data_IF_025426523175
#
_entry.id   IF_025426523175
#
_cell.length_a   1.000
_cell.length_b   1.000
_cell.length_c   1.000
_cell.angle_alpha   90.00
_cell.angle_beta   90.00
_cell.angle_gamma   90.00
#
_symmetry.space_group_name_H-M   'P 1'
#
loop_
_entity.id
_entity.type
_entity.pdbx_description
1 polymer ?
#
# COMPACT_ATOMS: atom_id res chain seq x y z
N UNK A 1 -3.32 14.08 13.10
CA UNK A 1 -1.74 13.80 13.65
C UNK A 1 -1.28 13.63 11.77
N UNK A 2 -0.50 14.70 11.31
CA UNK A 2 0.23 14.61 10.07
C UNK A 2 0.67 13.59 9.53
N UNK A 3 -0.36 12.57 8.39
CA UNK A 3 0.64 11.68 8.04
C UNK A 3 1.54 11.56 7.50
N UNK A 4 2.11 12.62 7.04
CA UNK A 4 3.20 13.65 6.01
C UNK A 4 4.56 13.15 7.24
N UNK A 5 4.74 13.53 8.62
CA UNK A 5 5.71 13.13 9.29
C UNK A 5 6.36 11.96 9.49
N UNK A 6 5.30 10.98 9.18
CA UNK A 6 6.06 9.03 9.13
C UNK A 6 6.28 8.38 7.82
N UNK A 7 6.84 9.10 6.83
CA UNK A 7 7.69 8.90 5.87
C UNK A 7 8.41 9.99 5.78
N UNK A 8 9.73 9.70 5.39
CA UNK A 8 10.77 10.64 4.21
C UNK A 8 10.41 10.45 2.63
N UNK A 9 10.47 11.82 2.54
CA UNK A 9 9.69 12.06 0.72
C UNK A 9 11.26 12.47 0.13
N UNK A 10 12.07 11.35 -0.61
CA UNK A 10 13.10 11.67 -1.64
C UNK A 10 12.17 11.81 -3.08
N UNK A 11 12.25 12.81 -3.74
CA UNK A 11 12.06 12.95 -4.91
C UNK A 11 13.16 13.17 -5.99
N UNK A 12 13.53 12.49 -7.45
CA UNK A 12 14.91 12.50 -7.96
C UNK A 12 14.25 14.39 -9.46
N UNK A 13 14.64 14.75 -9.51
CA UNK A 13 15.23 16.22 -10.22
C UNK A 13 14.86 15.85 -12.21
N UNK A 14 14.59 14.42 -12.57
CA UNK A 14 14.41 14.12 -13.81
C UNK A 14 13.01 14.87 -14.14
N UNK A 15 13.22 15.24 -15.19
CA UNK A 15 11.77 15.28 -16.50
C UNK A 15 10.21 15.21 -16.03
N UNK A 16 10.41 13.48 -15.72
CA UNK A 16 9.69 12.79 -14.78
C UNK A 16 9.86 12.49 -13.16
N UNK A 17 9.57 13.38 -12.40
CA UNK A 17 9.66 12.83 -11.22
C UNK A 17 9.57 11.74 -10.48
N UNK A 18 10.41 11.00 -9.39
CA UNK A 18 9.24 9.74 -9.26
C UNK A 18 9.95 9.92 -7.66
N UNK A 19 8.99 9.93 -6.84
CA UNK A 19 8.84 10.15 -5.00
C UNK A 19 9.39 8.87 -4.55
N UNK A 20 10.20 8.90 -3.80
CA UNK A 20 10.58 7.50 -2.44
C UNK A 20 10.32 7.89 -1.56
N UNK A 21 8.82 7.43 -0.88
CA UNK A 21 8.69 7.48 0.55
C UNK A 21 9.56 6.22 1.12
N UNK A 22 10.13 6.71 2.01
CA UNK A 22 11.10 5.63 3.37
C UNK A 22 10.00 5.96 4.72
N UNK A 23 9.61 4.42 5.28
CA UNK A 23 8.98 4.18 6.49
C UNK A 23 10.11 4.34 7.58
N UNK A 24 9.98 5.22 8.35
CA UNK A 24 10.89 5.64 9.50
C UNK A 24 10.60 5.28 10.73
N UNK A 25 10.84 4.36 11.48
CA UNK A 25 10.49 3.54 12.64
C UNK A 25 10.72 4.70 13.85
N UNK A 26 11.53 5.66 13.76
CA UNK A 26 12.20 6.37 14.66
C UNK A 26 11.07 7.45 14.43
N UNK A 27 10.24 8.14 13.28
CA UNK A 27 9.10 8.80 13.64
C UNK A 27 7.84 8.18 13.74
N UNK A 28 7.67 6.65 13.21
CA UNK A 28 6.43 6.33 13.89
C UNK A 28 6.27 5.34 15.17
N UNK A 29 7.15 4.91 15.91
CA UNK A 29 7.80 4.52 17.59
C UNK A 29 7.08 3.29 16.76
N UNK A 30 6.99 2.50 15.97
CA UNK A 30 6.13 1.39 15.96
C UNK A 30 6.98 0.41 14.53
N UNK A 31 6.82 -1.04 14.12
CA UNK A 31 7.46 -1.71 13.30
C UNK A 31 6.33 -1.41 11.72
N UNK A 32 5.36 -1.23 12.11
CA UNK A 32 4.12 -1.30 11.76
C UNK A 32 3.10 -0.54 11.30
N UNK A 33 1.99 -0.22 10.51
CA UNK A 33 1.68 0.15 10.81
C UNK A 33 -0.19 0.04 9.46
N UNK A 34 -1.20 0.15 10.94
CA UNK A 34 -2.68 -0.51 10.30
C UNK A 34 -3.02 0.76 10.53
N UNK A 35 -3.79 1.23 9.43
CA UNK A 35 -5.07 2.27 9.60
C UNK A 35 -6.54 1.89 8.71
N UNK A 36 -7.21 2.64 9.21
CA UNK A 36 -8.61 2.86 8.16
C UNK A 36 -8.24 4.24 7.87
N UNK A 37 -8.46 4.55 6.65
CA UNK A 37 -8.80 5.65 5.79
C UNK A 37 -10.24 5.46 5.06
N UNK A 38 -10.97 6.43 5.40
CA UNK A 38 -12.21 7.11 4.63
C UNK A 38 -12.12 8.54 3.90
N UNK A 39 -12.98 8.78 3.36
CA UNK A 39 -13.36 10.18 2.60
C UNK A 39 -13.43 11.34 3.35
N UNK A 40 -13.97 11.24 4.90
CA UNK A 40 -13.46 12.12 6.01
C UNK A 40 -12.15 12.56 6.24
N UNK A 41 -11.26 11.79 6.15
CA UNK A 41 -9.39 11.43 6.41
C UNK A 41 -8.88 12.46 4.77
N UNK A 42 -8.90 13.74 4.48
CA UNK A 42 -8.36 14.21 3.07
C UNK A 42 -6.83 13.88 3.01
N UNK A 43 -6.67 12.93 3.71
CA UNK A 43 -5.01 13.06 3.80
C UNK A 43 -4.32 11.48 3.38
N UNK A 44 -4.41 11.09 2.56
CA UNK A 44 -3.92 9.74 2.18
C UNK A 44 -2.82 10.02 1.70
N UNK A 45 -2.16 8.77 1.36
CA UNK A 45 -0.57 9.02 0.36
C UNK A 45 -1.03 9.24 -0.90
N UNK A 46 -2.43 9.58 -1.43
CA UNK A 46 -2.41 10.07 -2.68
C UNK A 46 -2.70 11.64 -2.71
N UNK A 47 -2.02 12.19 -1.79
CA UNK A 47 -1.85 13.72 -2.07
C UNK A 47 -0.28 13.98 -2.57
N UNK A 48 -0.11 12.53 -3.30
CA UNK A 48 1.40 12.78 -4.18
C UNK A 48 0.83 12.54 -5.61
N UNK A 49 0.41 13.67 -6.09
CA UNK A 49 0.13 13.82 -7.98
C UNK A 49 1.24 13.13 -8.18
N UNK A 50 1.89 12.40 -8.26
CA UNK A 50 3.26 11.97 -9.07
C UNK A 50 3.19 9.99 -8.64
N UNK A 51 4.14 9.98 -9.51
CA UNK A 51 4.70 8.85 -9.45
C UNK A 51 5.43 8.33 -8.54
N UNK A 52 5.39 7.57 -7.62
CA UNK A 52 6.09 7.39 -6.21
C UNK A 52 6.38 5.53 -5.98
N UNK A 53 7.08 5.75 -5.37
CA UNK A 53 7.81 3.85 -4.76
C UNK A 53 7.55 4.43 -3.50
N UNK A 54 7.74 3.16 -2.60
CA UNK A 54 8.33 2.89 -1.06
C UNK A 54 9.16 1.83 -0.83
N UNK A 55 9.53 2.30 0.27
CA UNK A 55 10.85 1.19 0.84
C UNK A 55 10.22 0.10 1.32
N UNK A 56 8.74 -0.31 1.33
CA UNK A 56 7.80 -1.02 2.15
C UNK A 56 6.56 -1.55 1.73
N UNK A 57 6.54 -2.83 2.50
CA UNK A 57 5.19 -3.40 1.41
C UNK A 57 3.82 -2.54 1.60
N UNK A 58 2.73 -2.94 1.25
CA UNK A 58 1.20 -2.18 1.10
C UNK A 58 0.52 -3.10 0.99
N UNK A 59 -0.55 -3.17 1.83
CA UNK A 59 -1.49 -3.55 1.86
C UNK A 59 -2.65 -3.28 1.63
N UNK A 60 -3.51 -3.14 0.94
CA UNK A 60 -4.59 -2.44 0.66
C UNK A 60 -6.19 -3.49 0.53
N UNK A 61 -7.19 -3.13 1.78
CA UNK A 61 -8.46 -3.43 1.75
C UNK A 61 -9.46 -2.52 1.09
N UNK A 62 -9.62 -2.49 -0.12
CA UNK A 62 -10.97 -1.43 -0.38
C UNK A 62 -12.20 -1.62 -0.03
N UNK A 63 -12.78 -0.50 0.96
CA UNK A 63 -14.39 -1.05 0.95
C UNK A 63 -15.05 -0.47 -0.51
N UNK A 64 -14.65 1.07 -0.31
CA UNK A 64 -15.58 1.72 -1.80
C UNK A 64 -14.07 1.91 -2.32
N UNK A 65 -14.29 1.74 -3.74
CA UNK A 65 -13.05 2.31 -4.74
C UNK A 65 -13.96 2.74 -5.83
N UNK A 66 -13.51 3.62 -6.81
CA UNK A 66 -13.54 4.23 -7.87
C UNK A 66 -11.98 4.71 -8.56
N UNK A 67 -11.81 4.43 -10.02
CA UNK A 67 -10.68 4.89 -10.41
C UNK A 67 -9.85 3.94 -10.68
N UNK A 68 -8.28 4.02 -11.11
CA UNK A 68 -7.39 3.23 -11.26
C UNK A 68 -6.47 4.11 -11.08
N UNK A 69 -4.93 2.56 -11.09
CA UNK A 69 -3.85 2.91 -10.66
C UNK A 69 -2.99 1.92 -11.98
N UNK A 70 -1.98 2.84 -11.77
CA UNK A 70 -0.72 1.61 -12.56
C UNK A 70 0.60 1.47 -11.57
N UNK A 71 0.65 0.45 -11.63
CA UNK A 71 1.80 -0.46 -10.47
C UNK A 71 2.48 -0.97 -11.42
N UNK A 72 3.80 -0.82 -11.68
CA UNK A 72 4.73 -0.89 -12.16
C UNK A 72 4.64 -1.30 -13.99
N UNK A 73 3.69 -0.52 -14.60
CA UNK A 73 3.54 0.04 -15.94
C UNK A 73 2.68 -0.63 -16.08
N UNK A 74 1.43 -1.53 -15.15
CA UNK A 74 0.47 -2.44 -15.27
C UNK A 74 -0.98 -1.49 -14.94
N UNK A 75 -1.82 -1.25 -15.71
CA UNK A 75 -3.32 -0.55 -15.13
C UNK A 75 -3.89 -1.73 -14.79
N UNK A 76 -4.14 -1.61 -13.27
CA UNK A 76 -4.97 -2.25 -12.48
C UNK A 76 -6.18 -1.30 -12.11
N UNK A 77 -7.36 -1.89 -12.37
CA UNK A 77 -8.96 -1.26 -12.23
C UNK A 77 -9.18 -1.11 -10.69
N UNK A 78 -9.33 -0.34 -9.66
CA UNK A 78 -10.01 -0.57 -8.39
C UNK A 78 -11.25 -0.76 -8.06
N UNK A 79 -11.83 -1.45 -6.85
CA UNK A 79 -13.22 -1.81 -7.34
C UNK A 79 -13.53 -2.35 -6.06
N UNK A 80 -14.66 -2.04 -5.12
CA UNK A 80 -15.11 -2.12 -4.08
C UNK A 80 -14.58 -4.12 -3.57
N UNK A 81 -14.49 -4.45 -2.34
CA UNK A 81 -13.74 -5.51 -1.58
C UNK A 81 -12.71 -6.40 -2.50
N UNK A 82 -11.56 -5.49 -2.70
CA UNK A 82 -10.72 -5.80 -3.55
C UNK A 82 -9.47 -5.60 -2.45
N UNK A 83 -8.84 -6.58 -2.46
CA UNK A 83 -7.54 -6.48 -1.96
C UNK A 83 -6.15 -6.24 -3.00
N UNK A 84 -4.94 -5.60 -2.87
CA UNK A 84 -4.15 -4.97 -3.04
C UNK A 84 -3.34 -4.89 -2.73
N UNK A 85 -1.92 -5.95 -3.13
CA UNK A 85 -0.60 -6.08 -2.75
C UNK A 85 0.67 -5.01 -3.48
N UNK A 86 1.28 -4.49 -2.89
CA UNK A 86 2.39 -3.54 -3.58
C UNK A 86 3.56 -4.14 -2.77
N UNK A 87 4.86 -4.26 -3.37
CA UNK A 87 5.61 -4.60 -2.97
C UNK A 87 6.59 -3.41 -3.00
N UNK A 88 7.99 -3.35 -2.09
CA UNK A 88 8.82 -2.20 -1.99
C UNK A 88 9.17 -1.98 -3.30
N UNK A 89 9.51 -0.44 -3.58
CA UNK A 89 10.48 -0.27 -4.78
C UNK A 89 9.09 -0.47 -6.14
N UNK A 90 7.84 -0.90 -6.04
CA UNK A 90 7.03 -1.19 -7.03
C UNK A 90 6.65 0.30 -7.83
N UNK A 91 6.80 1.16 -8.72
CA UNK A 91 6.54 2.51 -9.00
C UNK A 91 4.59 2.35 -9.21
N UNK A 92 4.19 3.30 -8.64
CA UNK A 92 2.77 3.46 -8.32
C UNK A 92 2.20 4.90 -9.28
N UNK A 93 1.69 5.07 -9.75
CA UNK A 93 0.95 6.32 -10.42
C UNK A 93 -0.52 5.66 -10.04
N UNK A 94 -1.65 6.61 -9.41
CA UNK A 94 -3.00 6.69 -8.74
C UNK A 94 -3.81 7.50 -9.45
N UNK A 95 -4.80 7.15 -10.43
CA UNK A 95 -5.92 7.79 -10.83
C UNK A 95 -6.94 7.84 -10.08
N UNK A 96 -7.06 8.19 -8.78
CA UNK A 96 -8.57 8.16 -8.04
C UNK A 96 -8.68 9.49 -7.67
N UNK A 97 -10.14 9.53 -6.84
CA UNK A 97 -11.13 10.66 -6.42
C UNK A 97 -10.97 10.19 -4.84
N UNK A 98 -10.31 10.80 -3.92
CA UNK A 98 -10.26 10.28 -2.59
C UNK A 98 -11.51 10.51 -2.07
N UNK A 99 -12.19 11.09 -2.04
CA UNK A 99 -13.84 11.66 -1.98
C UNK A 99 -14.19 10.17 -1.85
N UNK A 100 -13.75 9.18 -2.67
CA UNK A 100 -14.82 8.20 -2.95
C UNK A 100 -14.02 6.78 -3.10
N UNK A 101 -12.90 6.91 -2.11
CA UNK A 101 -12.11 5.77 -1.57
C UNK A 101 -12.50 5.71 -0.06
N UNK A 102 -12.82 4.45 0.29
CA UNK A 102 -12.53 3.76 1.55
C UNK A 102 -11.64 2.57 1.44
N UNK A 103 -10.70 2.90 2.49
CA UNK A 103 -9.82 1.31 2.71
C UNK A 103 -9.05 1.61 3.73
N UNK A 104 -8.95 0.18 4.38
CA UNK A 104 -7.80 -0.47 5.53
C UNK A 104 -6.69 -0.85 4.99
N UNK A 105 -5.59 -0.58 5.53
CA UNK A 105 -4.10 -0.81 4.71
C UNK A 105 -3.08 -1.17 6.24
N UNK A 106 -2.67 -2.08 5.85
CA UNK A 106 -1.16 -2.40 6.28
C UNK A 106 0.12 -1.97 5.51
N UNK A 107 0.56 -1.27 6.25
CA UNK A 107 2.29 -0.89 5.46
C UNK A 107 3.62 -1.81 6.74
N UNK A 108 4.49 -2.08 6.55
CA UNK A 108 5.89 -2.76 6.96
C UNK A 108 6.61 -2.80 6.12
N UNK A 109 7.60 -2.99 6.95
CA UNK A 109 9.19 -3.13 6.31
C UNK A 109 9.28 -4.86 6.73
N UNK A 110 10.34 -5.49 5.54
CA UNK A 110 10.80 -6.60 5.06
C UNK A 110 11.31 -7.54 6.63
N UNK A 111 11.78 -5.97 7.49
CA UNK A 111 13.12 -6.77 8.53
C UNK A 111 11.76 -6.78 9.91
N UNK A 112 10.58 -6.17 10.09
CA UNK A 112 9.39 -6.49 10.55
C UNK A 112 8.81 -8.09 10.70
N UNK A 113 9.04 -8.59 8.95
CA UNK A 113 8.41 -9.88 9.04
C UNK A 113 9.45 -10.89 9.78
N UNK A 114 11.02 -10.31 9.01
CA UNK A 114 12.02 -11.91 9.26
C UNK A 114 12.26 -11.24 11.18
N UNK A 115 11.79 -10.61 11.94
CA UNK A 115 11.94 -10.42 13.32
C UNK A 115 11.02 -11.14 14.29
N UNK A 116 9.42 -10.71 13.39
CA UNK A 116 8.48 -11.44 14.40
C UNK A 116 7.81 -12.44 13.95
N UNK A 117 8.32 -13.23 12.87
CA UNK A 117 7.33 -14.31 12.24
C UNK A 117 8.55 -15.47 12.11
N UNK A 118 8.19 -16.96 12.87
CA UNK A 118 9.16 -17.42 13.10
C UNK A 118 8.95 -18.57 11.81
N UNK A 119 8.62 -18.16 10.84
CA UNK A 119 7.67 -19.47 9.68
C UNK A 119 8.59 -18.40 8.10
N UNK A 120 9.70 -19.20 8.08
CA UNK A 120 10.88 -18.56 7.44
C UNK A 120 10.27 -19.09 5.67
N UNK A 121 8.93 -19.88 5.65
CA UNK A 121 8.04 -19.57 4.37
C UNK A 121 7.57 -18.58 3.99
N UNK A 122 7.14 -17.84 4.97
CA UNK A 122 6.11 -16.88 5.04
C UNK A 122 6.83 -15.87 3.92
N UNK A 123 8.08 -15.24 4.19
CA UNK A 123 8.77 -14.71 3.61
C UNK A 123 8.99 -15.15 1.80
N UNK A 124 9.45 -16.87 1.88
CA UNK A 124 9.22 -16.93 0.17
C UNK A 124 8.13 -17.01 -0.17
N UNK A 125 6.28 -16.74 0.29
CA UNK A 125 5.51 -16.61 -0.06
C UNK A 125 5.26 -15.21 -0.44
N UNK A 126 5.74 -14.30 0.69
CA UNK A 126 6.09 -12.87 0.01
C UNK A 126 6.62 -12.68 -1.52
N UNK A 127 7.75 -13.40 -1.57
CA UNK A 127 8.77 -13.43 -2.76
C UNK A 127 8.19 -13.38 -4.05
N UNK A 128 6.69 -14.19 -3.78
CA UNK A 128 5.70 -14.31 -5.27
C UNK A 128 5.32 -13.14 -5.13
N UNK A 129 5.29 -12.31 -4.91
CA UNK A 129 4.33 -10.58 -4.63
C UNK A 129 5.58 -10.11 -5.59
N UNK A 130 6.54 -10.47 -5.46
CA UNK A 130 8.10 -9.27 -6.14
C UNK A 130 8.01 -10.11 -8.01
N UNK A 131 7.15 -11.42 -8.08
CA UNK A 131 7.44 -11.70 -9.36
C UNK A 131 6.22 -11.18 -10.68
N UNK A 132 6.45 -10.81 -11.46
CA UNK A 132 5.72 -10.02 -12.47
C UNK A 132 4.45 -11.18 -12.88
N UNK A 133 4.69 -12.00 -13.32
CA UNK A 133 4.13 -13.55 -13.13
C UNK A 133 2.72 -13.42 -12.13
N UNK A 134 2.72 -13.08 -11.33
CA UNK A 134 1.33 -13.07 -10.25
C UNK A 134 0.76 -11.89 -10.26
N UNK A 135 -0.75 -12.27 -9.98
CA UNK A 135 -2.04 -11.14 -9.86
C UNK A 135 -1.42 -10.73 -8.60
N UNK A 136 -0.77 -8.69 -8.08
CA UNK A 136 -0.96 -8.41 -7.17
C UNK A 136 -2.06 -8.11 -6.29
N UNK A 137 -3.13 -8.59 -7.14
CA UNK A 137 -4.71 -8.05 -6.21
C UNK A 137 -5.83 -8.81 -6.53
N UNK A 138 -6.76 -9.21 -5.86
CA UNK A 138 -7.70 -10.68 -5.48
C UNK A 138 -8.97 -9.14 -5.52
N UNK A 139 -10.04 -10.05 -6.13
CA UNK A 139 -11.45 -9.45 -6.22
C UNK A 139 -12.38 -10.69 -4.92
N UNK A 140 -12.52 -9.65 -4.03
CA UNK A 140 -13.44 -10.18 -3.30
C UNK A 140 -14.79 -9.72 -3.12
N UNK A 141 -15.63 -10.69 -2.19
CA UNK A 141 -17.13 -10.16 -1.56
C UNK A 141 -16.59 -9.53 -0.35
N UNK A 142 -18.14 -9.02 -0.21
CA UNK A 142 -18.07 -8.27 1.40
C UNK A 142 -18.07 -9.35 2.58
N UNK A 143 -18.64 -10.65 2.17
CA UNK A 143 -18.47 -11.65 3.13
C UNK A 143 -17.15 -12.12 3.38
N UNK A 144 -16.38 -12.26 2.62
CA UNK A 144 -14.62 -12.88 2.13
C UNK A 144 -13.59 -12.16 2.75
N UNK A 145 -14.44 -10.68 3.02
CA UNK A 145 -13.43 -9.58 3.22
C UNK A 145 -13.21 -9.38 5.00
N UNK A 146 -14.74 -9.83 5.32
CA UNK A 146 -14.91 -9.73 6.79
C UNK A 146 -13.70 -10.81 7.69
N UNK A 147 -13.66 -11.60 7.87
CA UNK A 147 -12.58 -12.77 8.71
C UNK A 147 -11.09 -12.31 8.64
N UNK A 148 -10.70 -10.85 7.15
CA UNK A 148 -9.25 -10.32 7.44
C UNK A 148 -9.43 -8.95 7.95
N UNK A 149 -10.51 -8.61 8.18
CA UNK A 149 -10.65 -7.05 9.01
C UNK A 149 -11.14 -7.35 10.31
N UNK A 150 -11.69 -8.28 11.36
CA UNK A 150 -12.01 -8.86 12.27
C UNK A 150 -10.54 -8.93 12.89
N UNK A 151 -9.84 -9.48 11.96
CA UNK A 151 -8.79 -10.46 13.02
C UNK A 151 -7.09 -8.74 12.57
N UNK A 152 -7.43 -8.18 12.26
CA UNK A 152 -6.64 -7.22 12.13
C UNK A 152 -7.02 -5.77 13.34
#
# INVERSE_FOLDING_TARGET
MNSRKKFGIYTDKSENPVSLLKYSKSSCGVDFLLNTADSSEKRGWFDIDKRYKTDFFEFYFFHKAEGHMFLAGERVELKPYMALIISPFQLQEWHVDISRLEYTFLVFQEEFINNFLSDKYFMYRLLYCYQHDYPTHFDMNAEDMKPYLSQL
#
